data_IF_729645855879
#
_entry.id   IF_729645855879
#
_cell.length_a   1.000
_cell.length_b   1.000
_cell.length_c   1.000
_cell.angle_alpha   90.00
_cell.angle_beta   90.00
_cell.angle_gamma   90.00
#
_symmetry.space_group_name_H-M   'P 1'
#
loop_
_entity.id
_entity.type
_entity.pdbx_description
1 polymer ?
#
# COMPACT_ATOMS: atom_id res chain seq x y z
N UNK A 1 15.46 8.43 -19.13
CA UNK A 1 16.89 9.36 -19.30
C UNK A 1 17.75 8.48 -18.65
N UNK A 2 18.20 7.95 -17.33
CA UNK A 2 19.31 6.99 -17.69
C UNK A 2 19.41 6.23 -18.73
N UNK A 3 18.53 5.55 -19.24
CA UNK A 3 18.61 4.53 -20.35
C UNK A 3 18.82 4.94 -21.43
N UNK A 4 18.45 6.64 -21.88
CA UNK A 4 19.03 7.21 -22.79
C UNK A 4 20.25 7.88 -22.65
N UNK A 5 20.85 8.43 -21.39
CA UNK A 5 22.26 8.74 -21.23
C UNK A 5 23.13 7.07 -21.80
N UNK A 6 22.58 5.98 -21.04
CA UNK A 6 23.52 5.03 -21.22
C UNK A 6 23.46 4.63 -22.65
N UNK A 7 22.31 4.54 -23.19
CA UNK A 7 22.11 4.36 -25.01
C UNK A 7 23.17 5.30 -25.66
N UNK A 8 22.90 6.51 -25.50
CA UNK A 8 24.23 7.70 -25.74
C UNK A 8 25.17 7.61 -25.71
N UNK A 9 26.03 7.28 -24.76
CA UNK A 9 27.14 6.72 -24.48
C UNK A 9 27.50 5.20 -25.43
N UNK A 10 26.84 4.42 -25.16
CA UNK A 10 27.12 3.20 -25.93
C UNK A 10 27.14 3.65 -27.41
N UNK A 11 26.21 4.61 -28.00
CA UNK A 11 26.53 4.54 -29.96
C UNK A 11 27.95 5.10 -29.67
N UNK A 12 28.04 6.18 -28.78
CA UNK A 12 29.10 6.55 -28.76
C UNK A 12 30.68 6.27 -28.81
N UNK A 13 30.34 4.85 -28.26
CA UNK A 13 31.78 3.76 -28.28
C UNK A 13 31.62 2.89 -29.27
N UNK A 14 30.61 2.67 -30.02
CA UNK A 14 30.55 1.58 -31.13
C UNK A 14 31.72 1.75 -32.12
N UNK A 15 32.60 0.56 -31.65
CA UNK A 15 33.59 0.22 -33.02
C UNK A 15 33.17 -0.82 -33.59
N UNK A 16 32.54 -1.04 -34.17
CA UNK A 16 32.38 -2.21 -35.58
C UNK A 16 31.77 -1.41 -36.95
N UNK A 17 32.61 -2.23 -38.07
CA UNK A 17 31.98 -1.65 -39.66
C UNK A 17 31.89 -0.35 -39.90
N UNK A 18 32.07 -0.04 -41.35
CA UNK A 18 32.08 1.73 -41.36
C UNK A 18 30.66 2.06 -41.84
N UNK A 19 29.54 1.10 -42.00
CA UNK A 19 28.24 0.66 -41.88
C UNK A 19 27.58 0.97 -40.78
N UNK A 20 28.10 0.07 -39.80
CA UNK A 20 27.11 0.20 -38.45
C UNK A 20 27.98 0.91 -37.63
N UNK A 21 28.77 1.84 -37.76
CA UNK A 21 29.43 2.96 -37.17
C UNK A 21 28.50 4.63 -37.69
N UNK A 22 28.14 4.52 -39.06
CA UNK A 22 27.26 5.15 -39.19
C UNK A 22 26.09 5.62 -38.73
N UNK A 23 25.44 4.31 -38.86
CA UNK A 23 23.66 4.43 -38.32
C UNK A 23 23.60 4.51 -36.81
N UNK A 24 24.95 4.21 -36.12
CA UNK A 24 25.22 4.65 -34.79
C UNK A 24 25.28 5.56 -34.78
N UNK A 25 25.82 6.56 -35.26
CA UNK A 25 26.31 8.26 -35.16
C UNK A 25 25.09 8.79 -35.72
N UNK A 26 24.21 8.44 -36.88
CA UNK A 26 22.74 8.78 -37.23
C UNK A 26 22.02 8.52 -35.63
N UNK A 27 21.83 7.91 -35.15
CA UNK A 27 21.19 7.23 -34.21
C UNK A 27 21.53 8.17 -33.22
N UNK A 28 22.75 8.48 -32.56
CA UNK A 28 22.99 9.58 -31.75
C UNK A 28 22.98 10.46 -31.72
N UNK A 29 23.00 11.56 -32.99
CA UNK A 29 22.55 12.81 -33.09
C UNK A 29 21.39 12.65 -33.81
N UNK A 30 20.41 11.87 -33.62
CA UNK A 30 18.84 11.73 -33.69
C UNK A 30 18.42 12.44 -32.51
N UNK A 31 18.65 11.15 -30.79
CA UNK A 31 18.75 11.02 -29.53
C UNK A 31 18.96 12.72 -28.83
N UNK A 32 20.28 12.90 -29.36
CA UNK A 32 20.86 14.36 -29.29
C UNK A 32 20.04 15.41 -29.58
N UNK A 33 19.41 15.49 -30.95
CA UNK A 33 18.71 16.31 -31.25
C UNK A 33 17.00 16.49 -30.55
N UNK A 34 16.60 15.06 -30.04
CA UNK A 34 15.36 15.32 -29.46
C UNK A 34 15.28 15.79 -27.99
N UNK A 35 16.51 15.77 -27.74
CA UNK A 35 16.34 15.87 -26.13
C UNK A 35 17.19 17.43 -26.02
N UNK A 36 17.67 18.10 -27.29
CA UNK A 36 18.17 19.15 -27.65
C UNK A 36 19.32 19.52 -26.06
N UNK A 37 20.18 18.99 -26.05
CA UNK A 37 21.28 18.59 -25.23
C UNK A 37 22.47 18.08 -26.06
N UNK A 38 23.36 18.77 -25.41
CA UNK A 38 24.75 18.16 -26.04
C UNK A 38 25.03 16.88 -24.80
N UNK A 39 26.04 16.02 -25.34
CA UNK A 39 26.23 14.62 -24.18
C UNK A 39 26.53 15.23 -22.87
N UNK A 40 27.50 16.03 -23.01
CA UNK A 40 28.03 16.33 -21.84
C UNK A 40 26.72 17.67 -20.82
N UNK A 41 25.76 18.15 -21.49
CA UNK A 41 25.11 18.47 -21.11
C UNK A 41 23.55 17.19 -20.15
N UNK A 42 23.80 16.59 -21.36
CA UNK A 42 22.52 15.05 -20.82
C UNK A 42 23.35 14.45 -19.72
N UNK A 43 24.27 14.41 -19.49
CA UNK A 43 25.57 13.81 -18.52
C UNK A 43 24.86 14.37 -17.03
N UNK A 44 25.20 15.60 -17.70
CA UNK A 44 25.30 16.54 -15.97
C UNK A 44 23.66 17.03 -15.69
N UNK A 45 22.85 16.85 -16.59
CA UNK A 45 21.21 16.57 -16.22
C UNK A 45 20.83 15.52 -15.36
N UNK A 46 21.38 14.53 -15.89
CA UNK A 46 21.17 13.23 -14.86
C UNK A 46 21.86 13.48 -14.05
N UNK A 47 23.04 13.48 -13.71
CA UNK A 47 23.33 13.52 -12.35
C UNK A 47 22.80 14.14 -11.34
N UNK A 48 22.20 15.57 -12.00
CA UNK A 48 21.77 16.53 -11.09
C UNK A 48 20.62 16.00 -10.70
N UNK A 49 19.82 15.15 -11.29
CA UNK A 49 18.56 14.54 -11.42
C UNK A 49 18.50 13.74 -10.21
N UNK A 50 19.70 12.60 -10.02
CA UNK A 50 20.31 11.41 -9.73
C UNK A 50 20.51 11.73 -8.23
N UNK A 51 21.25 12.87 -8.52
CA UNK A 51 21.69 13.85 -6.77
C UNK A 51 20.42 14.19 -5.69
N UNK A 52 19.41 14.83 -6.85
CA UNK A 52 18.25 15.17 -6.09
C UNK A 52 17.49 14.03 -5.76
N UNK A 53 17.25 12.92 -5.98
CA UNK A 53 16.41 11.96 -5.66
C UNK A 53 16.89 11.04 -5.02
N UNK A 54 18.36 11.29 -4.93
CA UNK A 54 19.20 10.39 -3.68
C UNK A 54 19.12 11.40 -2.49
N UNK A 55 18.78 12.89 -2.29
CA UNK A 55 18.99 13.74 -1.40
C UNK A 55 17.14 12.95 -0.80
N UNK A 56 16.33 13.54 -1.91
CA UNK A 56 14.65 13.32 -1.69
C UNK A 56 14.41 11.42 -0.89
N UNK A 57 15.01 10.64 -1.11
CA UNK A 57 15.19 9.43 -0.87
C UNK A 57 15.74 8.90 0.59
N UNK A 58 16.69 10.16 0.89
CA UNK A 58 17.46 9.78 2.19
C UNK A 58 16.55 10.53 3.22
N UNK A 59 15.88 11.89 2.55
CA UNK A 59 14.82 12.67 3.91
C UNK A 59 13.90 11.65 4.00
N UNK A 60 12.86 10.96 2.76
CA UNK A 60 11.94 10.47 2.95
C UNK A 60 12.24 9.11 4.39
N UNK A 61 13.30 8.40 4.38
CA UNK A 61 13.55 7.64 4.90
C UNK A 61 13.56 7.65 6.23
N UNK A 62 14.17 9.02 6.44
CA UNK A 62 14.91 9.35 7.61
C UNK A 62 13.50 10.06 8.26
N UNK A 63 12.42 10.91 7.90
CA UNK A 63 11.05 10.95 7.75
C UNK A 63 10.41 10.07 8.39
N UNK A 64 10.42 8.66 7.84
CA UNK A 64 9.68 7.57 7.71
C UNK A 64 10.48 6.80 9.26
N UNK A 65 11.52 6.46 9.50
CA UNK A 65 12.19 5.67 10.37
C UNK A 65 11.96 6.33 11.57
N UNK A 66 11.71 7.74 11.74
CA UNK A 66 11.61 8.65 12.93
C UNK A 66 10.03 8.73 13.51
N UNK A 67 9.12 8.07 12.67
CA UNK A 67 7.62 7.56 12.69
C UNK A 67 7.37 6.36 13.17
N UNK A 68 8.29 5.46 13.06
CA UNK A 68 8.01 4.04 13.61
C UNK A 68 7.15 3.30 14.51
N UNK A 69 7.67 4.22 15.70
CA UNK A 69 7.21 4.04 16.47
C UNK A 69 5.06 4.37 16.77
N UNK A 70 4.75 5.52 15.95
CA UNK A 70 3.41 5.95 15.77
C UNK A 70 2.84 4.36 14.97
N UNK A 71 3.33 4.02 13.74
CA UNK A 71 2.93 2.25 13.33
C UNK A 71 2.67 1.33 14.00
N UNK A 72 3.55 1.50 15.10
CA UNK A 72 3.56 -0.19 16.05
C UNK A 72 2.45 0.53 17.34
N UNK A 73 2.30 1.72 17.93
CA UNK A 73 1.33 2.33 18.56
C UNK A 73 0.28 2.24 18.30
N UNK A 74 -0.47 2.88 16.55
CA UNK A 74 -1.72 2.07 15.96
C UNK A 74 -1.85 0.24 15.50
N UNK A 75 -0.81 -0.22 15.19
CA UNK A 75 -1.22 -1.34 14.98
C UNK A 75 -1.45 -2.55 16.13
N UNK A 76 -0.86 -2.07 17.20
CA UNK A 76 -1.43 -2.86 18.25
C UNK A 76 -3.07 -3.00 18.42
N UNK A 77 -3.59 -1.88 18.35
CA UNK A 77 -5.03 -1.57 18.53
C UNK A 77 -6.07 -2.53 17.66
N UNK A 78 -5.22 -2.89 16.60
CA UNK A 78 -5.59 -4.28 15.54
C UNK A 78 -5.22 -5.75 15.91
N UNK A 79 -4.71 -6.04 16.72
CA UNK A 79 -4.36 -7.51 17.29
C UNK A 79 -5.16 -8.62 17.24
N UNK A 80 -4.89 -9.78 17.13
CA UNK A 80 -5.71 -11.06 16.91
C UNK A 80 -7.03 -10.35 16.19
N UNK A 81 -6.49 -9.90 14.90
CA UNK A 81 -7.63 -9.65 13.73
C UNK A 81 -7.54 -10.94 13.00
N UNK A 82 -6.49 -11.83 13.14
CA UNK A 82 -6.58 -13.30 12.08
C UNK A 82 -5.07 -12.57 11.33
N UNK A 83 -4.40 -11.47 11.88
CA UNK A 83 -2.82 -11.51 11.38
C UNK A 83 -2.04 -11.35 12.08
N UNK A 84 -0.98 -11.82 11.83
CA UNK A 84 0.25 -11.24 12.58
C UNK A 84 0.32 -9.98 13.20
N UNK A 85 1.23 -9.67 13.84
CA UNK A 85 1.16 -7.76 14.79
C UNK A 85 2.31 -7.34 13.41
N UNK A 86 3.31 -8.52 13.67
CA UNK A 86 4.54 -8.06 12.54
C UNK A 86 4.07 -7.90 11.49
N UNK A 87 3.15 -8.13 10.73
CA UNK A 87 2.50 -8.40 9.03
C UNK A 87 1.84 -6.90 9.40
N UNK A 88 1.11 -6.75 10.31
CA UNK A 88 0.09 -5.65 10.76
C UNK A 88 0.96 -4.20 10.53
N UNK A 89 2.14 -4.45 11.30
CA UNK A 89 3.30 -3.25 11.37
C UNK A 89 3.79 -3.21 10.15
N UNK A 90 4.15 -4.20 9.42
CA UNK A 90 4.37 -3.84 7.85
C UNK A 90 4.05 -3.33 6.95
N UNK A 91 2.83 -4.12 6.60
CA UNK A 91 1.20 -3.40 5.95
C UNK A 91 1.39 -1.43 6.42
N UNK A 92 1.25 -1.52 7.95
CA UNK A 92 0.89 0.01 8.58
C UNK A 92 2.12 1.17 7.95
N UNK A 93 3.86 0.05 7.79
CA UNK A 93 5.09 1.17 7.37
C UNK A 93 4.57 1.44 5.92
N UNK A 94 4.19 0.19 5.38
CA UNK A 94 4.13 0.70 3.77
C UNK A 94 3.23 1.91 3.49
N UNK A 95 1.84 1.94 4.75
CA UNK A 95 0.50 3.00 4.50
C UNK A 95 1.85 4.37 4.94
N UNK A 96 3.04 4.36 6.05
CA UNK A 96 3.77 5.26 6.78
C UNK A 96 4.32 5.68 5.49
N UNK A 97 4.80 5.01 4.71
CA UNK A 97 5.97 5.52 3.19
C UNK A 97 4.88 6.17 2.36
N UNK A 98 3.36 5.90 1.92
CA UNK A 98 2.87 6.31 1.39
C UNK A 98 2.27 8.24 2.08
N UNK A 99 1.86 8.16 3.19
CA UNK A 99 1.61 9.30 3.29
C UNK A 99 2.60 10.01 3.00
N UNK A 100 4.67 9.65 3.66
CA UNK A 100 5.43 10.70 3.32
C UNK A 100 5.27 10.91 2.48
N UNK A 101 4.92 10.50 1.13
CA UNK A 101 5.56 10.54 -0.68
C UNK A 101 3.86 11.85 -0.54
N UNK A 102 2.76 11.40 -0.22
CA UNK A 102 1.72 12.95 0.03
C UNK A 102 1.88 14.04 0.92
N UNK A 103 2.73 13.90 1.57
CA UNK A 103 2.85 15.13 2.58
C UNK A 103 2.86 16.57 2.45
N UNK A 104 2.08 17.36 2.60
CA UNK A 104 2.24 19.09 1.82
C UNK A 104 2.44 19.28 3.30
N UNK A 105 3.77 20.22 4.10
CA UNK A 105 4.22 20.47 5.33
C UNK A 105 3.54 22.62 5.80
N UNK A 106 3.36 22.68 4.01
CA UNK A 106 2.91 24.14 3.89
C UNK A 106 1.24 24.24 4.36
N UNK A 107 0.46 22.65 4.29
CA UNK A 107 -0.78 22.75 5.00
C UNK A 107 -1.05 23.30 6.29
N UNK A 108 -0.14 23.29 7.10
CA UNK A 108 0.11 23.35 8.71
C UNK A 108 -0.08 22.65 9.33
N UNK A 109 -0.63 21.17 8.97
CA UNK A 109 -0.87 20.38 9.86
C UNK A 109 0.68 19.40 10.21
N UNK A 110 -0.18 18.48 11.05
CA UNK A 110 1.15 17.58 11.82
C UNK A 110 1.07 16.50 10.96
N UNK A 111 2.14 16.33 10.74
CA UNK A 111 1.95 14.74 9.67
C UNK A 111 2.12 13.54 10.28
N UNK A 112 1.77 13.34 12.19
CA UNK A 112 1.72 12.36 12.60
C UNK A 112 -0.04 12.26 12.53
N UNK A 113 -0.46 13.74 12.52
CA UNK A 113 -1.85 13.48 12.50
C UNK A 113 -2.19 12.83 11.00
N UNK A 114 -1.86 13.15 10.21
CA UNK A 114 -1.79 12.78 8.66
C UNK A 114 -1.51 11.34 8.35
N UNK A 115 -0.08 10.97 8.73
CA UNK A 115 0.06 10.01 8.45
C UNK A 115 -0.73 8.89 9.83
N UNK A 116 -1.66 8.89 10.20
CA UNK A 116 -2.64 8.14 11.17
C UNK A 116 -3.73 7.51 10.16
N UNK A 117 -4.44 8.30 9.41
CA UNK A 117 -5.16 7.31 8.67
C UNK A 117 -4.67 6.65 7.41
N UNK A 118 -3.65 7.28 6.83
CA UNK A 118 -2.98 5.83 6.39
C UNK A 118 -2.86 5.15 6.30
N UNK A 119 -1.91 5.10 7.57
CA UNK A 119 -1.24 3.89 8.50
C UNK A 119 -2.75 3.14 8.73
N UNK A 120 -3.67 3.56 9.60
CA UNK A 120 -5.14 2.96 10.01
C UNK A 120 -5.64 2.43 8.43
N UNK A 121 -5.44 2.87 7.66
CA UNK A 121 -5.90 2.05 6.08
C UNK A 121 -5.29 1.18 5.41
N UNK A 122 -4.12 1.31 6.11
CA UNK A 122 -3.20 -0.28 5.08
C UNK A 122 -3.65 -0.89 5.78
N UNK A 123 -3.39 -0.94 7.42
CA UNK A 123 -3.86 -2.06 8.09
C UNK A 123 -5.06 -2.70 8.39
N UNK A 124 -6.18 -1.95 8.14
CA UNK A 124 -7.52 -2.32 7.67
C UNK A 124 -7.47 -3.31 6.39
N UNK A 125 -7.44 -2.35 5.29
CA UNK A 125 -7.16 -3.04 4.31
C UNK A 125 -6.41 -4.61 3.85
N UNK A 126 -5.13 -4.41 4.57
CA UNK A 126 -4.41 -5.47 4.78
C UNK A 126 -5.43 -6.69 5.55
N UNK A 127 -5.94 -6.74 6.66
CA UNK A 127 -7.16 -7.40 7.39
C UNK A 127 -7.79 -7.80 6.31
N UNK A 128 -8.52 -7.29 5.84
CA UNK A 128 -9.61 -7.57 5.12
C UNK A 128 -9.47 -8.34 4.05
N UNK A 129 -7.80 -8.61 3.03
CA UNK A 129 -7.53 -9.29 2.95
C UNK A 129 -6.32 -10.60 3.02
N UNK A 130 -5.92 -10.44 3.99
CA UNK A 130 -5.34 -11.86 4.94
C UNK A 130 -5.93 -12.29 5.73
N UNK A 131 -6.72 -11.25 6.65
CA UNK A 131 -7.30 -12.16 8.06
C UNK A 131 -7.69 -13.49 7.79
N UNK A 132 -8.03 -14.00 6.66
CA UNK A 132 -9.14 -15.46 6.70
C UNK A 132 -8.22 -16.57 5.62
N UNK A 133 -8.57 -17.58 5.36
CA UNK A 133 -7.60 -18.82 4.93
C UNK A 133 -8.62 -18.56 3.77
N UNK A 134 -9.94 -18.24 3.15
CA UNK A 134 -10.48 -18.01 2.19
C UNK A 134 -10.83 -16.55 1.82
N UNK A 135 -10.29 -16.06 0.95
CA UNK A 135 -10.42 -14.51 0.68
C UNK A 135 -12.07 -13.81 0.58
N UNK A 136 -12.06 -13.21 1.01
CA UNK A 136 -13.29 -12.49 1.37
C UNK A 136 -13.58 -11.13 0.58
N UNK A 137 -14.23 -10.51 -0.21
CA UNK A 137 -14.28 -9.52 -1.02
C UNK A 137 -14.22 -8.20 -0.10
N UNK A 138 -13.53 -7.21 -0.23
CA UNK A 138 -13.47 -5.60 0.51
C UNK A 138 -14.99 -5.42 0.81
N UNK A 139 -15.92 -5.44 0.05
CA UNK A 139 -17.07 -4.82 0.19
C UNK A 139 -17.94 -5.73 0.79
N UNK A 140 -17.62 -6.93 1.05
CA UNK A 140 -17.99 -7.85 1.95
C UNK A 140 -17.72 -7.85 3.43
N UNK A 141 -16.42 -7.18 3.91
CA UNK A 141 -15.78 -7.25 5.36
C UNK A 141 -17.18 -6.15 6.18
N UNK A 142 -17.13 -5.27 5.65
CA UNK A 142 -17.92 -4.09 6.36
C UNK A 142 -19.25 -4.81 6.94
N UNK A 143 -20.23 -5.28 6.27
CA UNK A 143 -21.27 -5.80 6.28
C UNK A 143 -20.85 -7.32 7.26
N UNK A 144 -20.27 -8.12 7.24
CA UNK A 144 -19.83 -8.94 8.26
C UNK A 144 -19.37 -8.33 9.87
N UNK A 145 -18.56 -7.52 9.50
CA UNK A 145 -18.10 -6.75 10.63
C UNK A 145 -19.86 -5.89 11.34
N UNK A 146 -20.65 -5.28 10.58
CA UNK A 146 -21.96 -4.40 10.70
C UNK A 146 -22.70 -5.77 11.88
N UNK A 147 -22.92 -6.49 10.97
CA UNK A 147 -23.99 -7.84 11.46
C UNK A 147 -23.70 -8.37 13.23
N UNK A 148 -21.81 -8.70 12.98
CA UNK A 148 -20.81 -9.20 14.11
C UNK A 148 -21.41 -8.30 15.15
N UNK A 149 -21.36 -6.54 15.20
CA UNK A 149 -21.30 -5.67 16.13
C UNK A 149 -22.92 -5.75 16.94
N UNK A 150 -24.06 -5.75 15.92
CA UNK A 150 -25.45 -5.94 15.99
C UNK A 150 -25.94 -7.17 16.55
N UNK A 151 -25.36 -8.33 16.44
CA UNK A 151 -25.42 -9.46 17.21
C UNK A 151 -24.87 -9.66 18.55
N UNK A 152 -23.28 -9.18 18.76
CA UNK A 152 -23.37 -8.52 20.46
C UNK A 152 -24.15 -7.85 20.82
N UNK A 153 -24.33 -6.20 20.23
CA UNK A 153 -25.25 -5.73 21.30
C UNK A 153 -26.38 -6.24 21.37
N UNK A 154 -27.10 -6.99 20.49
CA UNK A 154 -28.53 -7.57 20.91
C UNK A 154 -28.17 -8.80 22.24
N UNK A 155 -27.05 -9.54 21.73
CA UNK A 155 -26.87 -10.69 22.77
C UNK A 155 -26.68 -10.02 24.12
N UNK A 156 -25.54 -8.43 24.37
CA UNK A 156 -25.80 -7.92 25.22
C UNK A 156 -27.58 -7.39 26.34
N UNK A 157 -27.60 -7.36 25.24
CA UNK A 157 -29.17 -6.66 25.72
C UNK A 157 -30.35 -7.33 26.43
N UNK A 158 -30.50 -8.53 25.61
CA UNK A 158 -31.35 -9.84 25.71
C UNK A 158 -30.77 -11.06 26.48
N UNK A 159 -29.40 -10.62 27.47
CA UNK A 159 -28.59 -11.64 27.90
C UNK A 159 -29.16 -13.35 27.43
N UNK A 160 -29.20 -13.31 25.99
CA UNK A 160 -29.12 -14.19 25.37
C UNK A 160 -28.70 -14.15 24.08
N UNK A 161 -28.40 -15.40 23.43
CA UNK A 161 -27.53 -15.52 21.98
C UNK A 161 -29.29 -14.99 20.91
N UNK A 162 -29.36 -14.00 20.76
CA UNK A 162 -30.16 -13.61 19.19
C UNK A 162 -30.15 -14.37 18.13
N UNK A 163 -31.82 -14.61 17.60
CA UNK A 163 -31.68 -15.10 16.67
C UNK A 163 -31.36 -14.80 15.39
N UNK A 164 -31.46 -15.12 14.20
CA UNK A 164 -30.62 -14.86 13.14
C UNK A 164 -31.97 -14.00 12.37
N UNK A 165 -33.24 -14.15 12.97
CA UNK A 165 -34.55 -13.24 12.07
C UNK A 165 -34.41 -11.70 13.17
N UNK A 166 -33.71 -12.16 14.48
CA UNK A 166 -33.58 -11.14 14.92
C UNK A 166 -32.81 -9.82 14.82
N UNK A 167 -31.17 -10.82 14.42
CA UNK A 167 -30.34 -9.82 13.92
C UNK A 167 -30.79 -9.49 12.58
N UNK A 168 -31.26 -9.94 11.32
CA UNK A 168 -31.69 -9.50 10.29
C UNK A 168 -32.47 -8.37 10.37
N UNK A 169 -33.19 -8.14 11.05
CA UNK A 169 -34.40 -7.16 11.90
C UNK A 169 -33.99 -5.70 12.26
N UNK A 170 -32.86 -5.97 13.23
CA UNK A 170 -31.87 -5.14 13.76
C UNK A 170 -30.98 -4.50 12.89
N UNK A 171 -30.28 -5.42 11.68
CA UNK A 171 -29.83 -4.67 10.77
C UNK A 171 -30.42 -4.69 9.21
N UNK A 172 -31.73 -4.51 9.51
CA UNK A 172 -31.89 -3.87 8.18
C UNK A 172 -32.06 -4.88 7.22
N UNK A 173 -31.43 -6.15 7.33
CA UNK A 173 -31.35 -6.92 5.50
C UNK A 173 -31.88 -7.96 6.08
N UNK A 174 -32.30 -8.87 4.54
CA UNK A 174 -33.27 -10.20 5.36
C UNK A 174 -32.55 -11.56 5.64
N UNK A 175 -33.76 -12.35 6.39
CA UNK A 175 -32.96 -13.47 7.54
C UNK A 175 -31.94 -13.96 6.53
N UNK A 176 -32.14 -14.34 5.11
CA UNK A 176 -31.28 -15.39 4.02
C UNK A 176 -29.77 -14.17 3.70
N UNK A 177 -29.90 -13.18 4.24
CA UNK A 177 -28.67 -12.39 3.62
C UNK A 177 -27.84 -12.60 4.83
N UNK A 178 -28.76 -12.23 6.43
CA UNK A 178 -27.92 -12.29 7.16
C UNK A 178 -27.25 -13.76 7.71
N UNK A 179 -28.05 -15.11 7.36
CA UNK A 179 -27.33 -16.43 7.00
C UNK A 179 -26.43 -16.36 6.96
N UNK A 180 -26.23 -16.06 5.19
CA UNK A 180 -25.02 -16.18 4.44
C UNK A 180 -24.01 -15.47 4.89
N UNK A 181 -24.43 -13.90 5.67
CA UNK A 181 -22.91 -13.25 6.53
C UNK A 181 -22.70 -14.05 7.39
N UNK A 182 -23.40 -14.11 8.22
CA UNK A 182 -23.37 -15.66 9.40
C UNK A 182 -21.92 -16.64 8.93
N UNK A 183 -22.82 -17.06 8.06
CA UNK A 183 -21.75 -18.41 7.64
C UNK A 183 -20.50 -18.25 6.88
N UNK A 184 -20.59 -16.66 6.10
CA UNK A 184 -19.12 -16.41 6.17
C UNK A 184 -17.84 -16.17 6.86
N UNK A 185 -18.43 -15.47 8.27
CA UNK A 185 -17.18 -15.04 9.25
C UNK A 185 -17.16 -16.53 9.98
N UNK A 186 -17.47 -17.62 9.78
CA UNK A 186 -17.10 -18.82 9.97
C UNK A 186 -16.03 -19.29 9.66
N UNK A 187 -14.54 -19.16 10.60
CA UNK A 187 -12.98 -19.80 10.27
C UNK A 187 -12.91 -21.33 9.84
N UNK A 188 -12.26 -22.02 9.00
CA UNK A 188 -12.16 -23.13 8.47
C UNK A 188 -11.96 -23.90 9.81
N UNK A 189 -12.33 -25.24 10.40
CA UNK A 189 -11.67 -25.73 11.22
C UNK A 189 -10.11 -26.49 11.05
N UNK A 190 -9.48 -26.36 11.90
CA UNK A 190 -8.34 -27.30 11.77
C UNK A 190 -8.73 -28.35 11.27
N UNK A 191 -7.65 -29.14 10.85
CA UNK A 191 -7.89 -31.12 10.95
C UNK A 191 -7.12 -31.81 11.83
N UNK A 192 -6.32 -30.95 12.28
CA UNK A 192 -5.70 -31.35 12.89
C UNK A 192 -6.04 -31.42 14.71
N UNK A 193 -7.57 -30.95 14.94
CA UNK A 193 -8.04 -30.34 16.27
C UNK A 193 -8.51 -32.09 16.45
N UNK A 194 -8.20 -32.27 17.83
CA UNK A 194 -8.00 -33.89 18.31
C UNK A 194 -9.98 -33.85 18.53
#
# INVERSE_FOLDING_TARGET
MIELECRVRALGQAVESDADARDAKAERAELLRSVQLTPTGLSRRVQQIQSAYGRYEQAKKALCEGNLRLVVSIAKKYQNCGVGLLDLIQEGNGGLMRAADKFEYRRGFKFCTYATWWIRQAITRAISDQSRTIRVPVHVTPEISRVHRIASELAHRLHRDPNTDEIAGAAGITPDQARTVLRLNQAPRSIHTP
#
